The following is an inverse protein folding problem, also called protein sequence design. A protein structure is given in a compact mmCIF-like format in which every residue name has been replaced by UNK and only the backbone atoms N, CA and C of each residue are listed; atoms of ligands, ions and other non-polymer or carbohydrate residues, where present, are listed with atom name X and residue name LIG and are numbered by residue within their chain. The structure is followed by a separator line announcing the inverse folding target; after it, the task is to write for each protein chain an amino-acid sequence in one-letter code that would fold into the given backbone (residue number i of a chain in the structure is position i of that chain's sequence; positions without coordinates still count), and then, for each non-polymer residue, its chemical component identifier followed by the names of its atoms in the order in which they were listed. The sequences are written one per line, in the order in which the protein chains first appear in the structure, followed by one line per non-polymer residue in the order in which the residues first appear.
data_IF_131912409805
#
_entry.id   IF_131912409805
#
_cell.length_a   1.000
_cell.length_b   1.000
_cell.length_c   1.000
_cell.angle_alpha   90.00
_cell.angle_beta   90.00
_cell.angle_gamma   90.00
#
_symmetry.space_group_name_H-M   'P 1'
#
loop_
_entity.id
_entity.type
_entity.pdbx_description
1 polymer ?
#
# COMPACT_ATOMS: atom_id res chain seq x y z
N UNK A 1 -10.06 38.83 49.33
CA UNK A 1 -8.72 39.30 50.15
C UNK A 1 -7.98 38.47 51.04
N UNK A 2 -6.93 38.34 50.48
CA UNK A 2 -5.73 37.36 50.74
C UNK A 2 -5.11 37.65 51.96
N UNK A 3 -4.34 37.24 52.90
CA UNK A 3 -4.03 37.54 54.27
C UNK A 3 -3.01 37.49 54.04
N UNK A 4 -2.10 38.00 53.66
CA UNK A 4 -0.22 37.77 53.55
C UNK A 4 0.22 39.56 54.63
N UNK A 5 0.89 38.93 55.87
CA UNK A 5 1.91 39.75 56.56
C UNK A 5 1.08 40.59 56.77
N UNK A 6 -0.31 40.38 58.21
CA UNK A 6 -1.26 41.25 58.89
C UNK A 6 -1.26 42.77 58.76
N UNK A 7 -1.21 43.29 57.40
CA UNK A 7 -1.39 44.28 56.95
C UNK A 7 -2.58 44.22 55.68
N UNK A 8 -3.73 45.30 56.43
CA UNK A 8 -4.93 44.75 55.51
C UNK A 8 -4.52 46.18 54.16
N UNK A 9 -4.13 45.56 52.97
CA UNK A 9 -4.39 46.24 51.64
C UNK A 9 -5.61 46.53 51.20
N UNK A 10 -6.18 47.70 51.38
CA UNK A 10 -7.40 47.66 50.42
C UNK A 10 -7.01 47.40 48.87
N UNK A 11 -7.70 46.66 48.18
CA UNK A 11 -7.50 46.20 47.06
C UNK A 11 -7.80 47.64 46.46
N UNK A 12 -6.98 48.29 45.16
CA UNK A 12 -6.99 49.10 44.47
C UNK A 12 -8.36 48.71 43.62
N UNK A 13 -9.42 49.24 43.28
CA UNK A 13 -10.66 49.42 42.27
C UNK A 13 -10.38 48.91 41.05
N UNK A 14 -9.04 49.08 40.09
CA UNK A 14 -8.53 48.12 39.14
C UNK A 14 -8.21 46.84 39.64
N UNK A 15 -7.86 46.09 40.56
CA UNK A 15 -7.44 44.81 40.55
C UNK A 15 -8.98 44.31 40.76
N UNK A 16 -9.86 44.85 41.47
CA UNK A 16 -11.42 44.64 41.51
C UNK A 16 -11.70 44.06 40.56
N UNK A 17 -12.03 44.76 39.54
CA UNK A 17 -12.20 44.89 38.35
C UNK A 17 -11.94 43.77 37.77
N UNK A 18 -10.66 43.46 37.48
CA UNK A 18 -9.67 42.46 36.60
C UNK A 18 -10.08 41.03 37.22
N UNK A 19 -10.26 40.75 38.28
CA UNK A 19 -10.45 39.70 39.25
C UNK A 19 -12.12 39.39 38.53
N UNK A 20 -12.95 39.94 38.41
CA UNK A 20 -14.38 40.50 38.53
C UNK A 20 -14.78 39.81 37.06
N UNK A 21 -13.81 40.54 36.16
CA UNK A 21 -13.60 40.38 34.70
C UNK A 21 -13.39 38.70 34.40
N UNK A 22 -12.19 38.46 34.98
CA UNK A 22 -11.48 37.02 34.99
C UNK A 22 -12.32 35.81 35.20
N UNK A 23 -13.29 36.55 35.98
CA UNK A 23 -14.63 35.38 36.83
C UNK A 23 -15.76 35.32 35.49
N UNK A 24 -15.75 36.84 35.14
CA UNK A 24 -17.01 36.49 33.97
C UNK A 24 -16.23 35.65 33.06
N UNK A 25 -15.44 35.70 32.50
CA UNK A 25 -15.08 34.95 31.29
C UNK A 25 -14.48 33.54 31.66
N UNK A 26 -14.55 33.15 33.22
CA UNK A 26 -14.50 31.91 33.39
C UNK A 26 -16.02 31.01 33.12
N UNK A 27 -17.01 31.86 33.50
CA UNK A 27 -18.17 31.55 33.95
C UNK A 27 -18.69 31.38 32.39
N UNK A 28 -18.58 32.01 31.20
CA UNK A 28 -18.52 32.08 29.68
C UNK A 28 -17.98 30.78 29.26
N UNK A 29 -16.64 30.41 29.94
CA UNK A 29 -16.04 29.34 29.51
C UNK A 29 -16.56 28.12 29.72
N UNK A 30 -17.08 28.28 31.09
CA UNK A 30 -17.30 27.17 31.78
C UNK A 30 -18.85 26.50 31.03
N UNK A 31 -19.89 27.68 30.85
CA UNK A 31 -21.56 27.56 30.44
C UNK A 31 -21.42 27.23 28.86
N UNK A 32 -19.88 27.76 27.89
CA UNK A 32 -19.75 27.13 27.02
C UNK A 32 -19.62 25.62 27.03
N UNK A 33 -18.97 25.36 27.76
CA UNK A 33 -18.21 24.07 27.67
C UNK A 33 -19.31 23.23 28.10
N UNK A 34 -20.28 23.34 29.09
CA UNK A 34 -21.19 22.61 29.55
C UNK A 34 -22.38 22.44 28.47
N UNK A 35 -22.59 23.74 27.98
CA UNK A 35 -23.79 23.47 26.40
C UNK A 35 -23.01 22.29 25.93
N UNK A 36 -21.61 22.64 25.13
CA UNK A 36 -20.80 22.03 24.37
C UNK A 36 -21.50 20.23 24.98
N UNK A 37 -20.90 19.82 26.04
CA UNK A 37 -21.25 18.59 27.04
C UNK A 37 -23.12 18.07 26.88
N UNK A 38 -23.66 18.75 27.15
CA UNK A 38 -25.07 18.62 26.91
C UNK A 38 -25.70 18.15 25.57
N UNK A 39 -25.36 18.71 24.96
CA UNK A 39 -25.19 18.26 22.90
C UNK A 39 -24.60 17.40 22.96
N UNK A 40 -23.37 17.16 23.23
CA UNK A 40 -23.15 15.95 22.90
C UNK A 40 -23.48 15.03 23.65
N UNK A 41 -24.41 14.78 24.83
CA UNK A 41 -25.03 13.42 25.28
C UNK A 41 -26.22 13.45 24.50
N UNK A 42 -27.01 14.32 24.29
CA UNK A 42 -28.11 14.26 23.42
C UNK A 42 -27.85 13.39 22.38
N UNK A 43 -26.74 14.03 20.90
CA UNK A 43 -26.53 13.57 20.46
C UNK A 43 -26.27 11.62 20.38
N UNK A 44 -25.42 11.64 21.96
CA UNK A 44 -25.19 10.43 22.13
C UNK A 44 -26.25 9.18 22.76
N UNK A 45 -27.04 9.84 23.28
CA UNK A 45 -28.75 9.30 23.70
C UNK A 45 -29.59 8.64 22.89
N UNK A 46 -29.50 9.72 21.60
CA UNK A 46 -30.77 9.51 20.66
C UNK A 46 -30.41 8.69 19.40
N UNK A 47 -29.47 8.39 19.58
CA UNK A 47 -28.47 7.59 18.21
C UNK A 47 -28.68 5.80 18.99
N UNK A 48 -29.27 5.36 18.19
CA UNK A 48 -28.92 3.34 18.50
C UNK A 48 -28.23 3.28 17.51
N UNK A 49 -27.25 2.60 18.46
CA UNK A 49 -25.98 2.23 18.35
C UNK A 49 -25.72 1.59 17.41
N UNK A 50 -26.26 0.77 16.25
CA UNK A 50 -26.41 0.87 14.59
C UNK A 50 -25.12 1.42 14.12
N UNK A 51 -24.01 0.17 14.37
CA UNK A 51 -22.45 1.23 13.37
C UNK A 51 -23.24 1.42 12.06
N UNK A 52 -23.81 2.49 11.36
CA UNK A 52 -23.79 2.56 10.19
C UNK A 52 -22.70 2.71 9.31
N UNK A 53 -21.01 3.10 9.40
CA UNK A 53 -20.29 2.89 9.10
C UNK A 53 -20.03 1.73 8.48
N UNK A 54 -19.95 0.81 10.16
CA UNK A 54 -19.78 -0.97 9.50
C UNK A 54 -20.61 -1.52 8.88
N UNK A 55 -22.43 -1.03 8.86
CA UNK A 55 -23.06 -1.50 8.22
C UNK A 55 -22.97 -1.41 6.23
N UNK A 56 -22.58 -0.17 5.99
CA UNK A 56 -22.33 0.28 4.55
C UNK A 56 -20.65 -0.35 4.14
N UNK A 57 -19.56 -0.43 4.84
CA UNK A 57 -18.75 -0.75 4.78
C UNK A 57 -19.03 -2.43 4.34
N UNK A 58 -19.77 -3.16 4.78
CA UNK A 58 -19.97 -4.58 4.83
C UNK A 58 -21.03 -4.99 3.67
N UNK A 59 -21.68 -4.28 3.20
CA UNK A 59 -22.85 -4.36 1.67
C UNK A 59 -22.11 -3.89 0.62
N UNK A 60 -21.38 -3.29 0.92
CA UNK A 60 -20.08 -2.70 -0.16
C UNK A 60 -19.34 -4.12 -0.65
N UNK A 61 -18.88 -4.56 0.46
CA UNK A 61 -17.58 -5.20 0.35
C UNK A 61 -18.41 -6.67 -0.30
N UNK A 62 -19.85 -7.25 0.39
CA UNK A 62 -20.09 -7.91 -0.26
C UNK A 62 -20.67 -8.40 -1.42
N UNK A 63 -21.44 -6.99 -1.91
CA UNK A 63 -21.84 -6.83 -3.13
C UNK A 63 -20.30 -6.68 -4.07
N UNK A 64 -19.85 -6.13 -3.88
CA UNK A 64 -18.43 -6.52 -4.55
C UNK A 64 -17.61 -7.99 -4.81
N UNK A 65 -17.44 -8.86 -3.71
CA UNK A 65 -17.67 -10.34 -3.72
C UNK A 65 -18.40 -11.12 -3.83
N UNK A 66 -19.03 -10.90 -4.20
CA UNK A 66 -20.63 -11.78 -5.02
C UNK A 66 -20.44 -11.23 -6.46
N UNK A 67 -20.37 -10.09 -7.23
CA UNK A 67 -19.71 -9.87 -8.30
C UNK A 67 -18.62 -10.09 -8.39
N UNK A 68 -17.46 -10.10 -7.93
CA UNK A 68 -16.52 -10.90 -8.56
C UNK A 68 -16.34 -12.39 -8.21
N UNK A 69 -16.84 -13.50 -7.68
CA UNK A 69 -17.35 -14.58 -7.77
C UNK A 69 -17.98 -14.89 -8.96
N UNK A 70 -19.03 -14.64 -9.33
CA UNK A 70 -19.59 -14.33 -10.02
C UNK A 70 -18.91 -14.36 -11.70
N UNK A 71 -18.17 -13.17 -11.61
CA UNK A 71 -17.53 -12.98 -12.92
C UNK A 71 -16.31 -13.83 -13.05
N UNK A 72 -15.22 -14.57 -11.97
CA UNK A 72 -14.53 -15.47 -12.12
C UNK A 72 -15.67 -16.75 -12.41
N UNK A 73 -16.60 -17.24 -12.11
CA UNK A 73 -17.52 -18.35 -12.35
C UNK A 73 -17.46 -18.46 -13.72
N UNK A 74 -17.89 -17.27 -14.47
CA UNK A 74 -18.32 -16.71 -16.25
C UNK A 74 -16.96 -17.08 -16.90
N UNK A 75 -15.95 -16.33 -15.97
CA UNK A 75 -14.53 -16.65 -16.94
C UNK A 75 -14.32 -18.22 -17.08
N UNK A 76 -14.05 -18.66 -15.29
CA UNK A 76 -13.49 -20.52 -15.67
C UNK A 76 -14.27 -20.98 -16.44
N UNK A 77 -15.81 -20.74 -16.38
CA UNK A 77 -16.46 -21.94 -17.37
C UNK A 77 -16.40 -21.43 -18.70
N UNK A 78 -16.05 -20.30 -19.42
CA UNK A 78 -15.68 -19.98 -20.70
C UNK A 78 -14.40 -20.85 -20.90
N UNK A 79 -13.25 -20.47 -20.38
CA UNK A 79 -12.18 -21.15 -20.40
C UNK A 79 -11.91 -22.54 -20.41
N UNK A 80 -12.59 -23.22 -19.39
CA UNK A 80 -12.70 -24.92 -19.37
C UNK A 80 -13.08 -25.19 -21.08
N UNK A 81 -14.27 -24.68 -21.46
CA UNK A 81 -15.24 -24.71 -22.65
C UNK A 81 -14.39 -24.58 -23.53
N UNK A 82 -13.24 -23.77 -23.95
CA UNK A 82 -12.14 -23.48 -24.89
C UNK A 82 -11.19 -24.49 -24.47
N UNK A 83 -10.64 -25.15 -23.40
CA UNK A 83 -9.84 -25.73 -23.33
C UNK A 83 -10.30 -27.49 -24.07
N UNK A 84 -11.29 -27.66 -23.40
CA UNK A 84 -12.03 -29.08 -24.01
C UNK A 84 -12.29 -29.05 -25.84
N UNK A 85 -12.09 -27.92 -26.28
CA UNK A 85 -12.10 -27.54 -27.81
C UNK A 85 -10.76 -28.17 -28.54
N UNK A 86 -9.41 -28.19 -27.75
CA UNK A 86 -8.08 -27.91 -27.34
C UNK A 86 -7.77 -29.48 -28.45
N UNK A 87 -7.12 -29.47 -29.28
CA UNK A 87 -6.56 -30.54 -29.86
C UNK A 87 -5.43 -31.23 -29.02
N UNK A 88 -5.34 -32.47 -29.12
CA UNK A 88 -4.74 -33.39 -28.41
C UNK A 88 -3.13 -32.94 -28.13
N UNK A 89 -2.81 -32.87 -29.45
CA UNK A 89 -1.39 -32.66 -29.47
C UNK A 89 -0.85 -31.13 -28.80
N UNK A 90 -1.48 -30.55 -28.38
CA UNK A 90 -1.90 -29.29 -27.33
C UNK A 90 -1.19 -29.47 -26.28
N UNK A 91 -1.45 -30.58 -25.34
CA UNK A 91 -1.35 -31.18 -24.12
C UNK A 91 -0.10 -31.83 -23.89
N UNK A 92 0.35 -32.37 -25.13
CA UNK A 92 1.43 -33.04 -24.86
C UNK A 92 3.01 -32.04 -25.14
N UNK A 93 2.85 -30.68 -24.72
CA UNK A 93 3.70 -30.07 -24.70
C UNK A 93 3.72 -29.91 -23.22
N UNK A 94 5.38 -30.00 -22.58
CA UNK A 94 5.63 -29.62 -20.93
C UNK A 94 4.87 -28.93 -20.41
N UNK A 95 4.51 -28.00 -20.92
CA UNK A 95 4.50 -26.57 -20.50
C UNK A 95 3.00 -26.58 -20.63
N UNK A 96 2.18 -27.18 -21.40
CA UNK A 96 0.35 -27.78 -21.61
C UNK A 96 0.20 -28.57 -20.76
N UNK A 97 1.06 -29.13 -20.00
CA UNK A 97 0.62 -30.43 -19.34
C UNK A 97 -0.89 -30.10 -18.43
N UNK A 98 -2.06 -31.32 -18.60
CA UNK A 98 -3.36 -31.26 -17.92
C UNK A 98 -3.22 -30.51 -16.57
N UNK A 99 -1.62 -30.83 -15.87
CA UNK A 99 -1.17 -30.28 -14.19
C UNK A 99 -1.29 -28.84 -14.42
N UNK A 100 -0.27 -28.25 -15.10
CA UNK A 100 0.15 -27.17 -15.30
C UNK A 100 -1.12 -25.71 -16.00
N UNK A 101 -1.68 -26.28 -16.82
CA UNK A 101 -2.65 -25.38 -16.78
C UNK A 101 -4.08 -25.73 -16.14
N UNK A 102 -4.10 -26.26 -15.34
CA UNK A 102 -4.78 -26.48 -14.19
C UNK A 102 -5.04 -25.42 -13.38
N UNK A 103 -3.43 -25.29 -12.99
CA UNK A 103 -2.54 -24.72 -11.81
C UNK A 103 -2.83 -23.40 -12.01
N UNK A 104 -2.53 -22.92 -13.49
CA UNK A 104 -2.62 -21.71 -14.26
C UNK A 104 -3.87 -21.18 -14.38
N UNK A 105 -4.76 -21.95 -14.64
CA UNK A 105 -6.46 -21.51 -14.82
C UNK A 105 -6.79 -21.39 -13.46
N UNK A 106 -6.28 -21.86 -12.05
CA UNK A 106 -7.07 -21.53 -10.60
C UNK A 106 -5.78 -20.28 -10.03
N UNK A 107 -4.96 -20.37 -10.51
CA UNK A 107 -4.15 -19.10 -9.76
C UNK A 107 -4.78 -17.50 -10.99
N UNK A 108 -4.76 -17.82 -12.20
CA UNK A 108 -5.59 -16.44 -12.60
C UNK A 108 -6.84 -16.53 -12.29
N UNK A 109 -8.01 -17.31 -12.00
CA UNK A 109 -9.63 -17.24 -11.43
C UNK A 109 -8.89 -16.62 -9.94
N UNK A 110 -7.83 -17.11 -9.19
CA UNK A 110 -7.52 -16.57 -8.12
C UNK A 110 -7.48 -15.17 -7.85
N UNK A 111 -6.98 -14.58 -8.87
CA UNK A 111 -5.90 -13.29 -9.41
C UNK A 111 -7.03 -12.18 -9.53
N UNK A 112 -8.00 -13.09 -10.83
CA UNK A 112 -9.38 -12.52 -11.13
C UNK A 112 -10.24 -11.83 -9.74
N UNK A 113 -10.23 -12.94 -9.10
CA UNK A 113 -11.33 -13.07 -7.93
C UNK A 113 -10.75 -11.33 -7.28
N UNK A 114 -9.31 -11.93 -6.37
CA UNK A 114 -8.95 -10.71 -5.49
C UNK A 114 -9.31 -9.07 -6.16
N UNK A 115 -9.06 -8.98 -7.62
CA UNK A 115 -9.13 -7.72 -8.28
C UNK A 115 -10.29 -7.23 -8.38
N UNK A 116 -11.41 -8.11 -8.53
CA UNK A 116 -12.47 -8.31 -8.70
C UNK A 116 -13.59 -7.76 -7.55
N UNK A 117 -13.13 -8.51 -6.67
CA UNK A 117 -14.36 -8.42 -5.78
C UNK A 117 -13.54 -7.65 -4.31
N UNK A 118 -12.40 -7.35 -3.99
CA UNK A 118 -11.64 -6.54 -3.19
C UNK A 118 -11.05 -5.15 -3.49
N UNK A 119 -9.96 -4.78 -4.92
CA UNK A 119 -9.17 -4.34 -5.17
C UNK A 119 -10.11 -2.96 -5.95
N UNK A 120 -11.28 -3.92 -6.61
CA UNK A 120 -12.29 -2.46 -7.47
C UNK A 120 -13.10 -2.07 -5.92
N UNK A 121 -13.46 -2.88 -5.08
CA UNK A 121 -14.44 -2.15 -3.88
C UNK A 121 -13.71 -0.98 -3.48
N UNK A 122 -11.89 -1.11 -2.78
CA UNK A 122 -11.53 0.11 -2.35
C UNK A 122 -11.08 1.04 -3.25
N UNK A 123 -10.51 0.91 -4.59
CA UNK A 123 -10.28 1.76 -5.70
C UNK A 123 -12.14 2.47 -5.52
N UNK A 124 -13.27 2.16 -5.77
CA UNK A 124 -14.28 3.00 -5.86
C UNK A 124 -14.17 4.03 -4.39
N UNK A 125 -14.10 3.12 -3.46
CA UNK A 125 -14.68 3.56 -1.91
C UNK A 125 -13.42 5.44 -2.12
N UNK A 126 -12.19 4.85 -2.20
CA UNK A 126 -11.16 5.85 -2.34
C UNK A 126 -11.11 7.16 -3.12
N UNK A 127 -11.71 6.76 -4.18
CA UNK A 127 -11.63 7.48 -5.34
C UNK A 127 -13.79 8.70 -4.81
N UNK A 128 -14.57 7.89 -3.96
CA UNK A 128 -15.55 8.93 -3.49
C UNK A 128 -15.47 9.44 -2.47
N UNK A 129 -14.08 9.03 -1.48
CA UNK A 129 -13.61 9.52 -0.34
C UNK A 129 -13.10 11.18 -1.03
N UNK A 130 -12.23 10.36 -1.72
CA UNK A 130 -11.41 12.36 -2.28
C UNK A 130 -11.84 13.30 -3.44
N UNK A 131 -12.90 12.46 -3.67
CA UNK A 131 -14.12 13.77 -4.67
C UNK A 131 -14.59 14.57 -3.35
N UNK A 132 -15.30 13.43 -2.56
CA UNK A 132 -16.42 14.47 -0.86
C UNK A 132 -14.69 15.18 -0.67
N UNK A 133 -13.78 15.34 -0.33
CA UNK A 133 -12.57 15.34 0.37
C UNK A 133 -12.22 16.77 -0.39
N UNK A 134 -12.22 16.68 -1.34
CA UNK A 134 -12.02 17.98 -2.41
C UNK A 134 -13.28 19.49 -2.18
N UNK A 135 -14.65 18.71 -2.65
CA UNK A 135 -15.52 19.17 -2.47
C UNK A 135 -15.70 19.73 -1.49
N UNK A 136 -15.70 19.40 -0.23
CA UNK A 136 -15.51 19.92 1.33
C UNK A 136 -14.79 21.05 1.38
N UNK A 137 -13.27 20.43 1.42
CA UNK A 137 -12.23 21.43 1.28
C UNK A 137 -12.80 22.89 0.83
N UNK A 138 -12.79 23.02 -0.58
CA UNK A 138 -13.68 24.28 -1.19
C UNK A 138 -14.45 24.46 -0.44
N UNK A 139 -15.78 24.35 -0.15
CA UNK A 139 -16.38 24.56 0.97
C UNK A 139 -15.71 25.55 2.02
N UNK A 140 -15.36 25.16 2.95
CA UNK A 140 -14.59 25.11 4.00
C UNK A 140 -13.44 26.47 3.94
N UNK A 141 -12.21 26.21 2.91
CA UNK A 141 -11.27 26.99 2.84
C UNK A 141 -10.66 26.93 1.62
N UNK A 142 -10.03 27.47 0.60
CA UNK A 142 -9.98 27.35 -0.59
C UNK A 142 -8.34 27.34 -0.93
N UNK A 143 -8.21 28.12 0.60
CA UNK A 143 -6.55 28.62 0.29
C UNK A 143 -5.93 27.40 0.84
N UNK A 144 -6.48 26.99 2.02
CA UNK A 144 -5.85 25.35 2.67
C UNK A 144 -5.83 24.58 2.20
N UNK A 145 -6.75 24.31 1.10
CA UNK A 145 -7.44 23.37 0.18
C UNK A 145 -6.25 23.29 -1.28
N UNK A 146 -5.98 24.17 -1.78
CA UNK A 146 -4.81 24.28 -2.77
C UNK A 146 -3.54 23.85 -2.19
N UNK A 147 -3.35 24.15 -0.75
CA UNK A 147 -2.49 23.67 -0.37
C UNK A 147 -2.02 22.05 -0.60
N UNK A 148 -2.81 21.73 0.26
CA UNK A 148 -2.86 20.63 0.38
C UNK A 148 -2.96 19.41 -0.95
N UNK A 149 -3.86 20.17 -1.89
CA UNK A 149 -3.62 19.48 -3.25
C UNK A 149 -2.40 19.53 -4.00
N UNK A 150 -1.24 20.53 -3.50
CA UNK A 150 0.21 20.86 -4.23
C UNK A 150 0.78 19.63 -3.44
N UNK A 151 0.88 19.21 -1.81
CA UNK A 151 0.95 18.51 -1.17
C UNK A 151 0.98 17.21 -1.93
N UNK A 152 -0.29 16.97 -2.15
CA UNK A 152 -0.65 15.54 -2.80
C UNK A 152 -0.49 15.38 -4.05
N UNK A 153 -0.12 15.94 -4.96
CA UNK A 153 0.60 16.17 -6.16
C UNK A 153 1.94 15.86 -6.70
N UNK A 154 3.11 16.18 -5.06
CA UNK A 154 4.29 15.98 -4.93
C UNK A 154 4.17 14.30 -4.35
N UNK A 155 3.23 14.15 -3.64
CA UNK A 155 3.40 12.74 -2.97
C UNK A 155 3.14 12.28 -4.26
N UNK A 156 2.47 11.78 -4.80
CA UNK A 156 1.85 11.46 -6.56
C UNK A 156 3.08 11.43 -7.43
N UNK A 157 3.97 12.67 -7.52
CA UNK A 157 5.20 12.10 -8.54
C UNK A 157 6.22 11.59 -7.69
N UNK A 158 6.64 11.41 -6.35
CA UNK A 158 7.17 11.00 -5.90
C UNK A 158 7.03 9.25 -6.09
N UNK A 159 5.93 8.24 -5.27
CA UNK A 159 5.32 7.86 -5.63
C UNK A 159 5.06 6.58 -7.38
N UNK A 160 5.01 7.73 -7.93
CA UNK A 160 5.32 7.29 -9.53
C UNK A 160 7.19 6.85 -10.01
N UNK A 161 8.32 8.10 -9.27
CA UNK A 161 9.17 8.18 -9.59
C UNK A 161 9.84 6.44 -8.61
N UNK A 162 9.11 6.25 -7.81
CA UNK A 162 10.05 4.69 -7.08
C UNK A 162 8.92 3.44 -7.66
N UNK A 163 8.02 3.82 -8.42
CA UNK A 163 6.89 2.79 -9.05
C UNK A 163 8.12 2.18 -10.02
N UNK A 164 8.11 3.24 -10.59
CA UNK A 164 9.31 3.03 -11.90
C UNK A 164 10.25 2.65 -11.77
N UNK A 165 10.93 2.91 -10.71
CA UNK A 165 12.56 2.72 -10.18
C UNK A 165 12.32 0.85 -9.90
N UNK A 166 11.73 0.60 -9.06
CA UNK A 166 11.28 -0.50 -8.99
C UNK A 166 11.26 -1.98 -10.38
N UNK A 167 9.96 -0.87 -10.93
CA UNK A 167 10.34 -1.78 -11.73
C UNK A 167 11.37 -2.02 -13.24
N UNK A 168 12.20 -1.12 -13.35
CA UNK A 168 13.57 -0.89 -14.07
C UNK A 168 14.30 -1.80 -13.50
N UNK A 169 14.35 -2.15 -11.91
CA UNK A 169 14.89 -2.73 -11.14
C UNK A 169 14.74 -4.25 -11.40
N UNK A 170 13.33 -4.60 -11.56
CA UNK A 170 13.14 -6.17 -12.06
C UNK A 170 13.25 -6.59 -13.41
N UNK A 171 13.27 -5.76 -14.49
CA UNK A 171 14.12 -6.02 -15.90
C UNK A 171 15.15 -6.09 -15.92
N UNK A 172 16.21 -5.77 -15.27
CA UNK A 172 17.51 -5.55 -15.21
C UNK A 172 17.77 -6.60 -14.60
N UNK A 173 17.19 -7.30 -12.96
CA UNK A 173 17.46 -8.64 -12.98
C UNK A 173 16.82 -9.79 -13.41
N UNK A 174 15.52 -9.83 -14.46
CA UNK A 174 15.13 -10.46 -15.37
C UNK A 174 16.31 -10.79 -16.24
N UNK A 175 16.39 -9.86 -16.88
CA UNK A 175 17.89 -9.68 -18.15
C UNK A 175 18.94 -10.69 -17.81
N UNK A 176 19.67 -10.18 -16.51
CA UNK A 176 20.85 -10.77 -15.73
C UNK A 176 20.54 -12.44 -15.56
N UNK A 177 18.99 -12.47 -14.64
CA UNK A 177 18.43 -14.67 -14.83
C UNK A 177 18.57 -15.00 -16.50
N UNK A 178 18.27 -14.56 -16.98
CA UNK A 178 18.30 -14.90 -18.87
C UNK A 178 19.83 -15.20 -19.25
N UNK A 179 20.50 -14.01 -18.71
CA UNK A 179 21.93 -14.35 -19.46
C UNK A 179 23.02 -15.21 -18.62
N UNK A 180 22.60 -15.24 -17.07
CA UNK A 180 22.97 -16.43 -15.94
C UNK A 180 22.90 -17.89 -16.55
N UNK A 181 21.50 -18.35 -16.65
CA UNK A 181 20.80 -19.11 -17.48
C UNK A 181 21.56 -19.93 -18.60
N UNK A 182 22.04 -18.91 -19.69
CA UNK A 182 22.14 -19.01 -20.67
C UNK A 182 23.67 -19.82 -20.39
N UNK A 183 24.53 -18.74 -20.06
CA UNK A 183 25.83 -19.07 -19.84
C UNK A 183 26.51 -21.03 -18.60
N UNK A 184 25.23 -20.52 -17.96
CA UNK A 184 25.32 -21.90 -17.45
C UNK A 184 24.81 -23.31 -18.15
N UNK A 185 24.39 -22.78 -18.96
CA UNK A 185 23.76 -24.43 -19.37
C UNK A 185 25.17 -24.37 -20.36
N UNK A 186 25.51 -23.46 -21.26
CA UNK A 186 26.53 -23.40 -22.28
C UNK A 186 27.64 -24.33 -21.85
N UNK A 187 28.13 -23.74 -20.54
CA UNK A 187 29.29 -24.15 -20.01
C UNK A 187 28.87 -25.58 -19.25
N UNK A 188 27.96 -26.06 -19.12
CA UNK A 188 27.66 -27.76 -18.69
C UNK A 188 27.67 -28.53 -20.32
N UNK A 189 27.25 -27.66 -21.25
CA UNK A 189 27.61 -28.62 -22.85
C UNK A 189 28.88 -28.95 -23.01
N UNK A 190 29.66 -27.67 -22.44
CA UNK A 190 31.41 -27.92 -22.73
C UNK A 190 31.92 -28.61 -21.75
N UNK A 191 31.18 -29.18 -21.12
CA UNK A 191 31.56 -30.10 -19.76
C UNK A 191 32.47 -29.36 -18.61
N UNK A 192 32.37 -28.29 -18.37
CA UNK A 192 32.50 -27.45 -16.84
C UNK A 192 31.68 -27.93 -16.10
N UNK A 193 32.40 -29.07 -14.65
CA UNK A 193 31.99 -29.32 -13.75
C UNK A 193 31.53 -28.14 -12.46
N UNK A 194 32.47 -27.25 -12.67
CA UNK A 194 32.65 -26.38 -11.51
C UNK A 194 32.42 -24.78 -12.41
N UNK A 195 32.06 -23.74 -12.19
CA UNK A 195 32.03 -22.45 -12.26
C UNK A 195 32.17 -21.19 -10.88
N UNK A 196 33.09 -20.34 -11.01
CA UNK A 196 33.31 -19.28 -9.89
C UNK A 196 32.79 -17.91 -11.03
N UNK A 197 31.61 -17.67 -10.43
CA UNK A 197 30.90 -15.98 -11.06
C UNK A 197 31.30 -14.84 -9.92
N UNK A 198 32.14 -14.12 -10.49
CA UNK A 198 32.20 -13.04 -9.97
C UNK A 198 31.14 -11.56 -9.87
N UNK A 199 31.37 -11.57 -8.64
CA UNK A 199 29.78 -10.43 -8.63
C UNK A 199 30.93 -8.94 -8.74
N UNK A 200 30.70 -8.03 -9.40
CA UNK A 200 31.84 -6.52 -9.28
C UNK A 200 31.11 -5.12 -8.41
N UNK A 201 29.88 -5.63 -8.36
CA UNK A 201 29.28 -4.89 -7.34
C UNK A 201 29.14 -5.50 -6.24
N UNK A 202 29.71 -4.92 -5.03
CA UNK A 202 29.98 -5.55 -3.81
C UNK A 202 28.60 -5.23 -3.14
N UNK A 203 27.75 -5.71 -2.69
CA UNK A 203 26.11 -5.36 -2.41
C UNK A 203 25.26 -4.97 -2.94
N UNK A 204 24.83 -5.77 -4.36
CA UNK A 204 23.79 -5.24 -5.09
C UNK A 204 23.21 -7.04 -4.76
N UNK A 205 22.03 -6.70 -3.75
CA UNK A 205 21.11 -8.13 -3.64
C UNK A 205 20.84 -8.36 -4.36
N UNK A 206 20.36 -7.94 -5.34
CA UNK A 206 20.13 -8.94 -6.29
C UNK A 206 20.84 -9.67 -7.27
N UNK A 207 21.80 -9.10 -7.35
CA UNK A 207 22.72 -10.24 -8.02
C UNK A 207 23.02 -10.95 -7.56
N UNK A 208 22.98 -11.08 -6.27
CA UNK A 208 23.71 -11.80 -5.24
C UNK A 208 22.46 -12.76 -5.27
N UNK A 209 21.39 -12.26 -5.07
CA UNK A 209 19.90 -13.45 -5.01
C UNK A 209 19.87 -14.23 -6.06
N UNK A 210 20.30 -13.44 -7.45
CA UNK A 210 20.46 -14.60 -8.79
C UNK A 210 21.06 -15.62 -8.67
N UNK A 211 22.37 -15.38 -8.34
CA UNK A 211 23.57 -16.09 -8.09
C UNK A 211 23.12 -17.05 -7.10
N UNK A 212 22.70 -16.99 -6.02
CA UNK A 212 22.13 -18.11 -5.29
C UNK A 212 20.74 -19.05 -6.03
N UNK A 213 19.65 -18.32 -6.44
CA UNK A 213 18.76 -19.19 -7.23
C UNK A 213 19.66 -19.81 -8.12
N UNK A 214 20.64 -19.21 -9.03
CA UNK A 214 21.01 -20.20 -10.07
C UNK A 214 22.29 -21.38 -9.53
N UNK A 215 21.56 -21.61 -7.54
CA UNK A 215 22.57 -22.46 -7.17
C UNK A 215 24.47 -22.31 -6.88
N UNK A 216 24.76 -21.24 -6.98
CA UNK A 216 25.82 -20.64 -6.87
C UNK A 216 25.77 -20.46 -5.34
N UNK A 217 26.86 -20.98 -4.63
CA UNK A 217 27.33 -21.20 -3.06
C UNK A 217 28.67 -19.80 -3.02
N UNK A 218 28.27 -19.13 -2.14
CA UNK A 218 28.90 -17.85 -1.80
C UNK A 218 30.19 -18.51 -0.93
N UNK A 219 31.65 -18.65 -2.17
CA UNK A 219 32.74 -19.21 -1.54
C UNK A 219 33.82 -17.76 -0.93
N UNK A 220 33.92 -16.68 -1.24
CA UNK A 220 34.25 -15.87 -0.67
C UNK A 220 34.72 -14.43 -1.12
N UNK A 221 35.27 -13.44 -0.80
CA UNK A 221 35.60 -12.39 -1.68
C UNK A 221 36.83 -12.19 -2.38
N UNK A 222 37.28 -12.14 -3.68
CA UNK A 222 38.22 -11.83 -4.17
C UNK A 222 38.54 -10.41 -3.85
N UNK A 223 39.90 -10.07 -3.13
CA UNK A 223 40.72 -8.74 -3.00
C UNK A 223 41.11 -8.29 -4.07
N UNK A 224 42.17 -9.42 -4.76
CA UNK A 224 43.08 -9.11 -6.20
C UNK A 224 43.25 -9.56 -7.04
N UNK A 225 42.85 -9.19 -8.40
CA UNK A 225 42.81 -10.60 -9.46
C UNK A 225 43.45 -9.72 -10.11
N UNK A 226 44.67 -10.46 -11.19
CA UNK A 226 45.28 -10.20 -12.55
C UNK A 226 45.30 -11.30 -13.74
N UNK A 227 45.21 -10.84 -14.63
CA UNK A 227 44.91 -11.19 -15.36
C UNK A 227 46.85 -11.26 -16.54
N UNK A 228 47.30 -12.51 -16.71
CA UNK A 228 48.40 -12.66 -17.41
C UNK A 228 48.32 -12.92 -18.75
N UNK A 229 47.94 -12.36 -19.95
CA UNK A 229 48.38 -12.46 -21.36
C UNK A 229 49.78 -12.46 -21.62
N UNK A 230 49.81 -13.51 -22.14
CA UNK A 230 51.32 -13.79 -22.88
C UNK A 230 52.89 -14.21 -21.55
N UNK A 231 52.53 -15.80 -20.96
CA UNK A 231 53.18 -16.56 -20.80
C UNK A 231 53.31 -17.71 -21.63
#
# INVERSE_FOLDING_TARGET
MEIENGKYRTMSNYQQIEIQADHHDKIYSMMQQEIVEDKQEIIDNDQPKINYSASISTHQFTAFAVAGSKLTERIRTKAFACLLRQEVAYFDRSENSSGAICHHLLSDALSIQQIAATRLGYICETLAMFILGIILGFLFNYQFTLIVIFILFIVAMLTYINIIFEMRLHKECHDDRLLLNALSHEAELVGVRKMIAGISDLGNERSISLHRSAEFTHVGILRTCGWKFNR
#
